data_IF_478493454362
#
_entry.id   IF_478493454362
#
_cell.length_a   1.000
_cell.length_b   1.000
_cell.length_c   1.000
_cell.angle_alpha   90.00
_cell.angle_beta   90.00
_cell.angle_gamma   90.00
#
_symmetry.space_group_name_H-M   'P 1'
#
loop_
_entity.id
_entity.type
_entity.pdbx_description
1 polymer ?
#
# COMPACT_ATOMS: atom_id res chain seq x y z
N UNK A 1 21.52 3.58 -34.73
CA UNK A 1 20.74 2.68 -34.85
C UNK A 1 19.57 3.08 -34.73
N UNK A 2 18.77 3.14 -35.49
CA UNK A 2 17.36 3.16 -35.17
C UNK A 2 16.52 2.43 -33.95
N UNK A 3 15.95 3.37 -33.10
CA UNK A 3 15.25 2.32 -31.64
C UNK A 3 14.07 1.86 -32.49
N UNK A 4 14.27 -0.02 -32.65
CA UNK A 4 13.26 -0.98 -32.95
C UNK A 4 11.80 -0.37 -32.70
N UNK A 5 10.70 -0.08 -33.27
CA UNK A 5 9.82 0.24 -33.34
C UNK A 5 8.82 -0.83 -32.64
N UNK A 6 8.12 -1.10 -31.72
CA UNK A 6 7.35 -1.85 -30.57
C UNK A 6 6.48 -2.44 -31.55
N UNK A 7 5.86 -3.22 -31.22
CA UNK A 7 4.59 -4.02 -31.63
C UNK A 7 3.49 -4.08 -30.63
N UNK A 8 2.24 -3.98 -30.72
CA UNK A 8 0.82 -4.24 -29.94
C UNK A 8 1.18 -5.39 -29.04
N UNK A 9 0.63 -5.17 -27.75
CA UNK A 9 0.73 -5.94 -27.46
C UNK A 9 0.08 -7.25 -27.35
N UNK A 10 0.59 -8.68 -27.28
CA UNK A 10 0.16 -10.01 -26.75
C UNK A 10 -1.16 -9.82 -25.83
N UNK A 11 -2.66 -10.00 -25.98
CA UNK A 11 -3.49 -10.23 -25.24
C UNK A 11 -4.14 -11.54 -24.74
N UNK A 12 -4.02 -12.04 -23.84
CA UNK A 12 -5.06 -13.28 -23.46
C UNK A 12 -6.16 -12.99 -22.53
N UNK A 13 -7.28 -13.19 -22.77
CA UNK A 13 -8.68 -12.44 -21.82
C UNK A 13 -8.89 -14.31 -21.48
N UNK A 14 -8.70 -14.24 -20.46
CA UNK A 14 -9.51 -15.80 -19.53
C UNK A 14 -10.89 -15.28 -18.68
N UNK A 15 -11.64 -15.38 -18.89
CA UNK A 15 -12.96 -15.28 -18.45
C UNK A 15 -12.72 -13.58 -17.82
N UNK A 16 -13.24 -12.81 -16.87
CA UNK A 16 -12.71 -11.63 -16.83
C UNK A 16 -11.44 -10.87 -16.37
N UNK A 17 -10.69 -11.95 -16.74
CA UNK A 17 -9.19 -11.57 -16.41
C UNK A 17 -8.42 -11.28 -17.64
N UNK A 18 -7.66 -10.15 -18.10
CA UNK A 18 -7.14 -9.81 -18.95
C UNK A 18 -5.44 -9.66 -19.08
N UNK A 19 -4.56 -10.81 -19.84
CA UNK A 19 -3.46 -10.64 -19.45
C UNK A 19 -2.50 -9.90 -20.20
N UNK A 20 -2.06 -8.74 -20.53
CA UNK A 20 -1.00 -8.00 -21.46
C UNK A 20 0.40 -8.30 -21.10
N UNK A 21 0.71 -8.70 -22.28
CA UNK A 21 2.37 -9.53 -22.33
C UNK A 21 2.91 -8.01 -22.68
N UNK A 22 3.79 -7.71 -21.89
CA UNK A 22 4.66 -6.54 -21.97
C UNK A 22 5.83 -6.82 -23.41
N UNK A 23 5.86 -5.36 -23.89
CA UNK A 23 7.12 -5.41 -24.37
C UNK A 23 8.51 -4.75 -24.27
N UNK A 24 9.42 -5.21 -24.66
CA UNK A 24 10.73 -4.25 -24.58
C UNK A 24 11.90 -5.33 -24.01
N UNK A 25 13.14 -4.54 -23.69
CA UNK A 25 14.13 -5.83 -23.09
C UNK A 25 13.84 -6.43 -21.94
N UNK A 26 13.39 -5.12 -21.04
CA UNK A 26 12.98 -5.63 -20.07
C UNK A 26 11.91 -6.05 -19.49
N UNK A 27 11.21 -6.64 -20.18
CA UNK A 27 9.80 -7.65 -19.76
C UNK A 27 10.08 -8.65 -19.45
N UNK A 28 10.78 -9.37 -19.88
CA UNK A 28 11.39 -10.22 -19.76
C UNK A 28 10.33 -11.75 -19.47
N UNK A 29 9.48 -11.62 -20.33
CA UNK A 29 8.43 -12.61 -20.97
C UNK A 29 6.67 -12.25 -19.42
N UNK A 30 7.51 -11.12 -18.75
CA UNK A 30 6.59 -10.58 -17.74
C UNK A 30 4.60 -9.82 -18.67
N UNK A 31 3.68 -10.12 -17.91
CA UNK A 31 2.91 -9.96 -18.26
C UNK A 31 2.01 -8.93 -16.98
N UNK A 32 0.94 -7.76 -17.44
CA UNK A 32 0.23 -6.91 -16.82
C UNK A 32 -1.21 -7.95 -16.68
N UNK A 33 -1.01 -8.09 -15.12
CA UNK A 33 -2.85 -8.25 -15.04
C UNK A 33 -3.59 -7.41 -15.13
N UNK A 34 -5.57 -7.13 -15.63
CA UNK A 34 -5.79 -6.34 -15.20
C UNK A 34 -7.57 -7.48 -15.11
N UNK A 35 -8.58 -6.50 -15.29
CA UNK A 35 -10.13 -7.00 -15.31
C UNK A 35 -10.54 -6.62 -16.60
N UNK A 36 -11.46 -7.17 -16.95
CA UNK A 36 -11.92 -6.72 -18.59
C UNK A 36 -12.68 -5.74 -18.67
N UNK A 37 -13.72 -5.00 -17.31
CA UNK A 37 -14.00 -4.12 -17.26
C UNK A 37 -12.80 -2.68 -17.67
N UNK A 38 -11.75 -3.45 -16.68
CA UNK A 38 -11.04 -2.08 -16.46
C UNK A 38 -10.30 -1.90 -18.15
N UNK A 39 -10.18 -3.05 -18.47
CA UNK A 39 -9.22 -3.01 -19.89
C UNK A 39 -10.16 -2.48 -20.68
N UNK A 40 -11.51 -2.61 -20.74
CA UNK A 40 -12.63 -1.84 -22.18
C UNK A 40 -12.62 -0.28 -21.55
N UNK A 41 -13.10 0.00 -20.34
CA UNK A 41 -13.36 1.38 -20.44
C UNK A 41 -12.43 1.81 -20.07
N UNK A 42 -10.43 1.78 -19.62
CA UNK A 42 -9.82 2.54 -20.29
C UNK A 42 -8.98 2.35 -21.44
N UNK A 43 -9.65 1.57 -22.67
CA UNK A 43 -8.85 0.87 -23.43
C UNK A 43 -7.55 0.83 -23.75
N UNK A 44 -7.59 -0.40 -22.85
CA UNK A 44 -6.07 -0.19 -22.65
C UNK A 44 -4.95 -0.78 -23.38
N UNK A 45 -6.20 -1.88 -24.95
CA UNK A 45 -5.56 -1.86 -26.00
C UNK A 45 -4.64 -1.03 -26.92
N UNK A 46 -5.04 0.54 -26.90
CA UNK A 46 -4.71 1.16 -27.42
C UNK A 46 -2.94 1.57 -27.58
N UNK A 47 -2.77 1.14 -26.29
CA UNK A 47 -1.52 1.20 -25.75
C UNK A 47 -0.50 0.07 -26.07
N UNK A 48 1.10 0.70 -26.24
CA UNK A 48 2.35 -0.60 -25.93
C UNK A 48 2.79 -0.21 -24.68
N UNK A 49 2.28 -1.55 -23.90
CA UNK A 49 2.79 -1.38 -22.48
C UNK A 49 4.13 -2.38 -22.69
N UNK A 50 5.39 -1.49 -21.77
CA UNK A 50 6.56 -2.12 -21.72
C UNK A 50 6.80 -2.08 -19.95
N UNK A 51 7.83 -2.48 -19.19
CA UNK A 51 8.28 -2.55 -18.08
C UNK A 51 9.39 -1.58 -18.18
N UNK A 52 8.97 -0.85 -16.96
CA UNK A 52 10.06 0.18 -16.63
C UNK A 52 11.30 0.18 -16.05
N UNK A 53 11.76 -1.36 -15.89
CA UNK A 53 13.13 -1.48 -16.12
C UNK A 53 13.59 -1.22 -14.58
N UNK A 54 12.65 -0.90 -13.55
CA UNK A 54 12.98 -0.46 -12.18
C UNK A 54 12.66 -2.28 -10.98
N UNK A 55 12.36 -3.32 -11.80
CA UNK A 55 12.01 -4.68 -10.87
C UNK A 55 13.28 -5.57 -11.52
N UNK A 56 13.23 -6.70 -10.19
CA UNK A 56 14.13 -7.27 -10.06
C UNK A 56 13.25 -8.42 -10.39
N UNK A 57 13.49 -9.34 -11.34
CA UNK A 57 12.98 -10.53 -11.91
C UNK A 57 12.97 -11.64 -11.04
N UNK A 58 12.00 -12.26 -10.01
CA UNK A 58 11.98 -13.06 -9.37
C UNK A 58 11.52 -12.48 -7.56
N UNK A 59 11.76 -11.29 -7.31
CA UNK A 59 11.32 -10.54 -6.53
C UNK A 59 9.55 -9.73 -6.31
N UNK A 60 9.22 -10.72 -5.47
CA UNK A 60 7.65 -10.05 -5.09
C UNK A 60 7.27 -8.57 -5.13
N UNK A 61 8.74 -8.70 -4.62
CA UNK A 61 8.23 -6.54 -3.94
C UNK A 61 9.02 -5.99 -4.90
N UNK A 62 9.71 -5.81 -5.62
CA UNK A 62 9.97 -5.14 -6.69
C UNK A 62 9.65 -5.51 -8.07
N UNK A 63 8.76 -6.01 -8.74
CA UNK A 63 8.14 -6.21 -9.97
C UNK A 63 8.42 -5.16 -11.04
N UNK A 64 8.83 -3.58 -10.62
CA UNK A 64 8.64 -3.05 -11.75
C UNK A 64 6.96 -2.42 -11.65
N UNK A 65 6.51 -1.45 -12.62
CA UNK A 65 5.43 -1.28 -13.06
C UNK A 65 5.40 -1.02 -14.87
N UNK A 66 3.65 -2.04 -15.05
CA UNK A 66 3.17 -1.54 -16.94
C UNK A 66 3.44 -0.29 -16.73
N UNK A 67 4.31 0.35 -17.99
CA UNK A 67 4.11 2.01 -18.56
C UNK A 67 4.32 1.57 -20.24
N UNK A 68 3.59 2.97 -20.16
CA UNK A 68 3.28 2.86 -21.80
C UNK A 68 3.17 4.93 -22.23
N UNK A 69 3.73 4.67 -23.51
CA UNK A 69 4.04 6.48 -23.76
C UNK A 69 2.61 6.38 -24.74
N UNK A 70 1.57 7.65 -23.93
CA UNK A 70 0.16 8.46 -24.45
C UNK A 70 1.05 9.13 -26.05
N UNK A 71 0.68 8.85 -27.05
CA UNK A 71 1.34 10.14 -27.91
C UNK A 71 0.33 11.27 -28.35
N UNK A 72 -0.87 10.96 -27.79
CA UNK A 72 -2.13 11.96 -28.24
C UNK A 72 -1.87 13.16 -26.74
N UNK A 73 -1.28 12.69 -25.59
CA UNK A 73 -1.07 13.54 -24.30
C UNK A 73 0.69 14.07 -24.42
N UNK A 74 1.40 13.20 -25.03
CA UNK A 74 2.78 13.01 -24.98
C UNK A 74 3.32 13.17 -23.76
N UNK A 75 2.87 11.87 -23.16
CA UNK A 75 3.40 11.74 -21.41
C UNK A 75 3.51 10.00 -21.09
N UNK A 76 4.63 9.97 -20.69
CA UNK A 76 4.55 8.49 -19.98
C UNK A 76 3.50 8.38 -18.81
N UNK A 77 2.54 7.18 -19.37
CA UNK A 77 2.01 6.58 -18.33
C UNK A 77 1.67 5.48 -17.87
N UNK A 78 1.45 5.07 -16.30
CA UNK A 78 1.36 3.93 -15.76
C UNK A 78 0.06 2.91 -15.89
N UNK A 79 0.15 1.74 -15.56
CA UNK A 79 -1.00 1.21 -16.04
C UNK A 79 -1.87 1.58 -14.55
N UNK A 80 -1.47 1.13 -13.47
CA UNK A 80 -1.91 1.20 -12.20
C UNK A 80 -2.67 2.78 -11.53
N UNK A 81 -2.26 3.78 -12.22
CA UNK A 81 -2.76 4.95 -12.46
C UNK A 81 -4.00 4.96 -13.33
N UNK A 82 -3.81 4.81 -14.95
CA UNK A 82 -4.85 4.75 -15.30
C UNK A 82 -6.28 3.84 -14.95
N UNK A 83 -5.86 3.11 -14.36
CA UNK A 83 -6.99 1.63 -14.28
C UNK A 83 -7.56 2.62 -12.60
N UNK A 84 -6.70 2.84 -11.42
CA UNK A 84 -7.19 3.67 -10.45
C UNK A 84 -8.02 5.34 -10.56
N UNK A 85 -7.75 5.50 -12.07
CA UNK A 85 -8.37 7.01 -12.17
C UNK A 85 -7.26 8.04 -11.08
N UNK A 86 -6.24 7.95 -11.02
CA UNK A 86 -5.83 8.42 -10.26
C UNK A 86 -4.70 9.65 -10.92
N UNK A 87 -5.76 11.04 -11.07
CA UNK A 87 -4.83 12.07 -11.76
C UNK A 87 -4.09 13.53 -10.82
N UNK A 88 -4.61 12.48 -9.56
CA UNK A 88 -3.63 13.43 -8.42
C UNK A 88 -2.29 13.06 -8.04
N UNK A 89 -1.60 14.06 -6.80
CA UNK A 89 -0.57 13.64 -6.43
C UNK A 89 -0.16 12.08 -5.54
N UNK A 90 -1.19 11.57 -5.05
CA UNK A 90 -1.58 10.69 -4.29
C UNK A 90 -1.01 9.42 -5.07
N UNK A 91 -0.68 7.94 -4.27
CA UNK A 91 -0.12 7.40 -5.14
C UNK A 91 -0.93 6.34 -5.11
N UNK A 92 -1.02 5.11 -6.48
CA UNK A 92 -1.97 4.09 -6.81
C UNK A 92 -1.63 3.08 -6.35
N UNK A 93 -2.08 2.54 -5.10
CA UNK A 93 -0.98 1.21 -4.51
C UNK A 93 -1.65 0.34 -4.77
N UNK A 94 -0.70 -1.04 -4.79
CA UNK A 94 -1.18 -2.06 -5.06
C UNK A 94 -1.68 -3.17 -3.71
N UNK A 95 -2.96 -3.76 -3.50
CA UNK A 95 -3.60 -3.94 -2.02
C UNK A 95 -2.45 -5.50 -1.71
N UNK A 96 -2.04 -6.29 -2.71
CA UNK A 96 -1.27 -7.66 -2.67
C UNK A 96 -0.24 -7.50 -2.70
N UNK A 97 0.82 -5.76 -2.93
CA UNK A 97 1.82 -6.09 -3.57
C UNK A 97 2.36 -5.76 -4.66
N UNK A 98 1.55 -6.93 -5.85
CA UNK A 98 2.03 -7.11 -6.94
C UNK A 98 1.53 -5.85 -7.84
N UNK A 99 3.12 -5.11 -8.24
CA UNK A 99 3.07 -3.89 -9.24
C UNK A 99 2.60 -4.11 -10.41
N UNK A 100 2.52 -5.63 -11.03
CA UNK A 100 2.01 -6.04 -11.99
C UNK A 100 0.49 -6.32 -11.88
N UNK A 101 -0.52 -6.68 -10.79
CA UNK A 101 -1.98 -6.67 -10.79
C UNK A 101 -2.35 -5.78 -10.90
N UNK A 102 -2.68 -4.72 -12.04
CA UNK A 102 -3.30 -3.87 -12.40
C UNK A 102 -5.56 -3.80 -12.18
N UNK A 103 -5.62 -4.86 -11.64
CA UNK A 103 -7.34 -5.09 -11.23
C UNK A 103 -8.03 -3.96 -10.73
N UNK A 104 -9.01 -3.61 -10.90
CA UNK A 104 -9.64 -2.58 -10.03
C UNK A 104 -9.49 -2.53 -8.48
N UNK A 105 -9.82 -3.76 -8.54
CA UNK A 105 -10.32 -4.02 -7.27
C UNK A 105 -9.03 -4.53 -5.95
N UNK A 106 -7.87 -4.65 -6.86
CA UNK A 106 -6.80 -4.71 -6.16
C UNK A 106 -5.99 -3.22 -5.75
N UNK A 107 -6.01 -2.68 -6.88
CA UNK A 107 -5.73 -0.82 -6.57
C UNK A 107 -6.80 0.00 -5.21
N UNK A 108 -5.61 0.88 -4.85
CA UNK A 108 -6.10 1.81 -3.71
C UNK A 108 -5.58 3.22 -4.03
N UNK A 109 -6.06 4.61 -3.46
CA UNK A 109 -5.60 5.51 -4.11
C UNK A 109 -5.11 5.78 -2.42
N UNK A 110 -3.76 5.65 -1.96
CA UNK A 110 -3.18 6.45 -0.93
C UNK A 110 -2.27 7.19 -0.80
N UNK A 111 -2.09 7.59 0.67
CA UNK A 111 -1.47 9.28 0.58
C UNK A 111 0.32 8.24 0.78
N UNK A 112 1.20 8.97 0.57
CA UNK A 112 2.61 8.34 0.69
C UNK A 112 2.61 7.31 2.65
N UNK A 113 2.02 8.67 3.66
CA UNK A 113 2.30 7.73 4.67
C UNK A 113 1.41 6.14 4.69
N UNK A 114 -0.32 6.10 3.98
CA UNK A 114 -0.08 4.76 4.13
C UNK A 114 0.13 3.64 3.19
N UNK A 115 0.96 4.36 2.34
CA UNK A 115 1.73 3.34 1.70
C UNK A 115 2.77 2.93 1.78
N UNK A 116 3.47 4.11 2.79
CA UNK A 116 4.52 3.38 4.05
C UNK A 116 4.31 2.14 5.49
N UNK A 117 3.27 2.29 5.40
CA UNK A 117 2.75 1.80 6.41
C UNK A 117 2.07 0.07 5.69
N UNK A 118 2.32 -0.23 4.71
CA UNK A 118 2.29 -1.11 3.97
C UNK A 118 3.76 -1.96 3.09
N UNK A 119 4.74 -1.28 3.55
CA UNK A 119 6.29 -1.32 3.31
C UNK A 119 6.64 -3.02 4.46
N UNK A 120 7.17 -3.90 3.79
CA UNK A 120 8.20 -4.88 4.45
C UNK A 120 8.74 -3.97 5.86
N UNK A 121 9.03 -4.39 6.94
CA UNK A 121 9.65 -4.46 7.94
C UNK A 121 11.38 -4.64 7.00
N UNK A 122 12.37 -3.56 7.52
CA UNK A 122 13.47 -3.24 6.81
C UNK A 122 14.48 -4.40 7.33
N UNK A 123 15.09 -4.69 6.31
CA UNK A 123 16.16 -5.77 6.67
C UNK A 123 17.02 -5.63 7.88
N UNK A 124 17.21 -4.43 8.45
CA UNK A 124 17.99 -3.77 8.78
C UNK A 124 17.70 -3.59 10.58
N UNK A 125 16.30 -3.42 10.21
CA UNK A 125 15.29 -2.66 11.58
C UNK A 125 15.78 -3.97 12.89
N UNK A 126 16.31 -3.50 14.09
CA UNK A 126 17.04 -4.31 15.10
C UNK A 126 15.82 -5.23 15.74
N UNK A 127 14.56 -4.76 16.11
CA UNK A 127 13.17 -5.53 16.25
C UNK A 127 12.41 -6.52 15.77
N UNK A 128 12.98 -6.18 14.49
CA UNK A 128 12.45 -7.24 13.41
C UNK A 128 10.22 -6.54 13.28
N UNK A 129 10.36 -5.40 14.18
CA UNK A 129 8.88 -4.98 13.79
C UNK A 129 8.84 -3.13 13.72
N UNK A 130 7.54 -3.84 12.91
CA UNK A 130 7.13 -2.39 12.98
C UNK A 130 7.12 -1.09 14.01
N UNK A 131 7.93 0.30 13.31
CA UNK A 131 7.11 1.15 14.46
C UNK A 131 7.36 1.09 16.34
N UNK A 132 8.47 -0.27 16.19
CA UNK A 132 8.93 -0.51 17.64
C UNK A 132 10.44 0.62 17.61
N UNK A 133 10.65 1.43 18.46
CA UNK A 133 12.18 1.85 18.84
C UNK A 133 12.16 1.95 20.40
N UNK A 134 13.53 1.71 21.04
CA UNK A 134 14.60 1.85 22.04
C UNK A 134 14.70 2.87 22.36
N UNK A 135 14.50 3.59 23.53
CA UNK A 135 15.06 4.98 24.35
C UNK A 135 14.94 4.35 25.77
N UNK A 136 16.57 4.50 26.42
CA UNK A 136 16.71 4.29 27.56
C UNK A 136 16.38 2.90 28.03
N UNK A 137 16.96 1.91 27.65
CA UNK A 137 16.48 0.67 27.84
C UNK A 137 14.79 0.38 28.19
N UNK A 138 14.09 1.01 27.57
CA UNK A 138 12.84 0.80 27.16
C UNK A 138 11.99 0.70 25.84
N UNK A 139 11.21 0.05 25.28
CA UNK A 139 10.55 0.17 24.31
C UNK A 139 9.07 0.60 23.97
N UNK A 140 9.31 1.79 22.52
CA UNK A 140 8.00 2.16 22.67
C UNK A 140 7.29 2.28 20.82
N UNK A 141 6.40 2.43 21.07
CA UNK A 141 5.59 2.35 19.57
C UNK A 141 4.68 4.19 19.37
N UNK A 142 5.44 4.23 18.34
CA UNK A 142 4.71 5.97 17.73
C UNK A 142 3.61 5.26 16.44
N UNK A 143 3.53 6.32 16.07
CA UNK A 143 2.44 5.90 15.03
C UNK A 143 1.13 7.24 14.73
N UNK A 144 1.74 7.86 13.21
CA UNK A 144 1.20 8.68 12.64
C UNK A 144 -0.15 8.66 12.45
N UNK A 145 -0.62 9.40 12.46
CA UNK A 145 -2.25 9.63 12.62
C UNK A 145 -2.40 11.42 11.80
N UNK A 146 -3.54 11.20 10.70
CA UNK A 146 -3.18 12.42 10.11
C UNK A 146 -1.90 13.52 9.88
N UNK A 147 -0.97 13.35 9.63
CA UNK A 147 0.46 13.96 10.03
C UNK A 147 1.00 13.93 11.30
N UNK A 148 0.21 13.79 12.21
CA UNK A 148 0.60 14.01 13.57
C UNK A 148 1.24 12.50 14.43
N UNK A 149 2.40 13.12 14.76
CA UNK A 149 2.62 11.45 15.92
C UNK A 149 2.24 11.28 16.90
N UNK A 150 2.04 10.38 17.37
CA UNK A 150 1.54 9.54 18.94
C UNK A 150 2.01 8.32 19.26
N UNK A 151 2.06 8.43 20.52
CA UNK A 151 2.80 7.43 21.20
C UNK A 151 1.40 6.60 21.72
N UNK A 152 2.52 5.18 21.47
CA UNK A 152 1.12 4.09 21.61
C UNK A 152 1.49 3.22 23.19
N UNK A 153 1.95 4.12 24.01
CA UNK A 153 3.63 3.36 24.79
C UNK A 153 4.79 3.90 24.48
N UNK A 154 5.73 3.75 25.73
CA UNK A 154 6.71 4.31 26.03
C UNK A 154 8.06 3.78 26.73
N UNK A 155 7.19 2.94 27.61
CA UNK A 155 8.02 2.05 29.10
C UNK A 155 8.14 0.64 29.20
N UNK A 156 7.61 -0.02 27.59
CA UNK A 156 7.27 -1.15 27.26
C UNK A 156 8.74 -2.31 27.95
N UNK A 157 8.77 -3.01 28.85
CA UNK A 157 9.83 -3.94 28.99
C UNK A 157 10.53 -4.94 27.83
N UNK A 158 9.56 -5.09 26.54
CA UNK A 158 10.21 -6.89 25.46
C UNK A 158 8.86 -5.25 24.45
N UNK A 159 9.85 -5.29 23.39
CA UNK A 159 9.77 -4.84 21.68
C UNK A 159 8.57 -5.47 21.04
N UNK A 160 7.99 -6.78 21.61
CA UNK A 160 6.78 -7.74 21.36
C UNK A 160 5.24 -6.70 21.98
N UNK A 161 5.74 -6.01 23.31
CA UNK A 161 4.81 -4.87 23.54
C UNK A 161 4.30 -3.98 22.75
N UNK A 162 5.53 -3.17 22.37
CA UNK A 162 5.64 -2.32 21.29
C UNK A 162 4.75 -2.47 20.47
N UNK A 163 5.26 -3.84 19.77
CA UNK A 163 4.86 -4.55 18.63
C UNK A 163 3.51 -5.03 18.42
N UNK A 164 3.17 -5.01 19.71
CA UNK A 164 1.47 -5.53 20.09
C UNK A 164 0.97 -4.15 19.71
N UNK A 165 1.01 -3.12 20.29
CA UNK A 165 0.68 -2.31 20.71
C UNK A 165 0.30 -1.53 19.06
N UNK A 166 1.59 -1.91 18.16
CA UNK A 166 1.31 -1.58 16.94
C UNK A 166 -0.12 -2.06 16.33
N UNK A 167 0.01 -3.10 16.08
CA UNK A 167 -0.95 -4.26 15.76
C UNK A 167 -2.27 -3.70 16.02
N UNK A 168 -2.13 -3.68 17.30
CA UNK A 168 -4.04 -3.33 18.00
C UNK A 168 -4.23 -1.60 17.38
N UNK A 169 -3.40 -0.61 17.09
CA UNK A 169 -3.95 0.53 16.62
C UNK A 169 -4.18 0.53 15.15
N UNK A 170 -3.06 -0.54 14.45
CA UNK A 170 -3.57 -0.70 13.37
C UNK A 170 -4.74 -1.07 13.35
N UNK A 171 -4.93 -2.56 13.51
CA UNK A 171 -6.74 -3.09 13.53
C UNK A 171 -7.84 -2.04 13.71
N UNK A 172 -7.56 -1.07 14.97
CA UNK A 172 -8.69 -0.24 15.15
C UNK A 172 -8.74 1.10 14.42
N UNK A 173 -7.48 1.54 13.63
CA UNK A 173 -7.56 3.06 12.79
C UNK A 173 -7.49 2.66 11.36
N UNK A 174 -6.72 2.12 11.38
CA UNK A 174 -6.89 1.42 9.51
C UNK A 174 -6.67 -0.66 9.26
N UNK A 175 -8.15 -0.82 9.35
CA UNK A 175 -8.68 -2.40 9.26
C UNK A 175 -8.24 -2.69 7.87
N UNK A 176 -7.97 -1.67 6.90
CA UNK A 176 -8.13 -1.75 5.45
C UNK A 176 -6.28 -1.85 4.92
N UNK A 177 -5.59 -1.51 6.10
CA UNK A 177 -3.93 -1.68 5.71
C UNK A 177 -3.35 -2.71 6.50
N UNK A 178 -3.01 -3.53 5.53
CA UNK A 178 -2.75 -5.12 5.82
C UNK A 178 -1.12 -5.82 6.61
N UNK A 179 -0.38 -4.60 7.12
CA UNK A 179 0.64 -5.13 7.51
C UNK A 179 0.95 -4.76 9.07
N UNK A 180 0.15 -5.78 9.87
CA UNK A 180 0.75 -6.25 11.00
C UNK A 180 2.25 -7.27 11.60
N UNK A 181 2.41 -6.57 12.72
CA UNK A 181 4.17 -7.23 13.03
C UNK A 181 3.41 -8.99 13.47
N UNK A 182 2.24 -9.21 13.28
CA UNK A 182 1.82 -10.62 13.86
C UNK A 182 2.54 -11.08 15.03
N UNK A 183 2.22 -10.46 16.10
CA UNK A 183 2.98 -10.71 17.57
C UNK A 183 2.68 -12.05 18.13
N UNK A 184 3.07 -13.24 18.52
CA UNK A 184 3.12 -14.45 19.06
C UNK A 184 2.51 -14.00 20.41
N UNK A 185 1.00 -14.23 20.85
CA UNK A 185 1.12 -13.68 22.34
C UNK A 185 1.54 -14.48 23.46
N UNK A 186 2.08 -15.53 23.26
CA UNK A 186 3.13 -16.37 24.41
C UNK A 186 4.26 -16.06 24.36
N UNK A 187 4.76 -14.89 23.84
CA UNK A 187 5.93 -13.98 24.45
C UNK A 187 5.39 -12.89 25.22
N UNK A 188 4.31 -12.83 25.84
CA UNK A 188 3.91 -11.80 26.85
C UNK A 188 3.17 -12.97 28.01
N UNK A 189 2.98 -12.05 28.72
CA UNK A 189 2.66 -12.85 29.99
C UNK A 189 0.92 -11.44 29.94
N UNK A 190 0.04 -12.48 30.67
CA UNK A 190 -1.04 -11.84 30.44
C UNK A 190 -1.50 -10.34 31.24
N UNK A 191 -0.62 -10.04 32.14
CA UNK A 191 -0.57 -8.69 32.65
C UNK A 191 -0.01 -7.59 31.48
N UNK A 192 1.34 -8.18 30.99
CA UNK A 192 1.92 -7.33 30.26
C UNK A 192 0.85 -6.91 28.32
N UNK A 193 -0.09 -8.15 28.91
CA UNK A 193 -0.84 -8.08 27.17
C UNK A 193 -2.52 -6.93 27.52
N UNK A 194 -2.66 -7.27 28.81
CA UNK A 194 -3.50 -6.04 29.68
C UNK A 194 -3.35 -4.52 29.78
N UNK A 195 -1.46 -4.76 30.01
CA UNK A 195 -1.15 -3.35 29.91
C UNK A 195 -1.28 -2.65 28.73
N UNK A 196 -0.66 -3.38 27.58
CA UNK A 196 -0.51 -2.53 26.31
C UNK A 196 -2.30 -2.42 25.76
N UNK A 197 -3.55 -3.00 25.79
CA UNK A 197 -4.95 -3.15 25.59
C UNK A 197 -4.87 -1.75 26.25
N UNK A 198 -5.18 -1.52 27.61
CA UNK A 198 -5.31 -0.29 28.47
C UNK A 198 -4.63 0.93 28.10
N UNK A 199 -3.56 0.64 27.77
CA UNK A 199 -2.06 1.58 26.76
C UNK A 199 -3.38 2.59 25.32
N UNK A 200 -3.05 1.05 24.71
CA UNK A 200 -3.59 1.31 23.20
C UNK A 200 -5.06 2.04 23.37
N UNK A 201 -6.08 1.55 24.15
CA UNK A 201 -7.64 1.96 24.31
C UNK A 201 -7.56 3.55 24.91
N UNK A 202 -7.01 4.63 25.69
CA UNK A 202 -6.53 4.94 26.69
C UNK A 202 -6.29 6.20 25.56
N UNK A 203 -5.00 6.09 24.63
CA UNK A 203 -4.47 6.93 23.47
C UNK A 203 -5.82 6.96 22.60
N UNK A 204 -6.27 6.26 22.30
CA UNK A 204 -7.29 6.32 20.84
C UNK A 204 -8.00 7.04 21.67
N UNK A 205 -8.80 6.79 23.10
CA UNK A 205 -10.03 7.32 23.24
C UNK A 205 -9.48 8.90 23.06
N UNK A 206 -8.06 8.93 23.75
CA UNK A 206 -7.86 11.05 23.79
C UNK A 206 -7.78 11.39 22.46
N UNK A 207 -7.04 10.78 21.48
CA UNK A 207 -7.36 11.00 19.99
C UNK A 207 -8.53 11.17 19.46
N UNK A 208 -9.55 10.45 19.84
CA UNK A 208 -11.17 10.47 19.05
C UNK A 208 -11.87 11.96 20.11
N UNK A 209 -11.32 12.21 21.38
CA UNK A 209 -12.06 12.94 21.76
C UNK A 209 -11.11 14.74 21.46
N UNK A 210 -10.38 14.09 21.26
CA UNK A 210 -9.86 15.78 20.42
C UNK A 210 -10.03 15.89 18.85
N UNK A 211 -9.59 15.29 18.50
CA UNK A 211 -9.95 15.12 16.92
C UNK A 211 -11.53 14.73 16.34
N UNK A 212 -12.58 14.51 17.14
CA UNK A 212 -13.95 13.68 17.25
C UNK A 212 -13.46 13.03 15.46
N UNK A 213 -12.83 12.26 15.79
CA UNK A 213 -12.57 11.17 14.41
C UNK A 213 -13.70 9.77 14.93
N UNK A 214 -14.97 10.03 14.68
CA UNK A 214 -15.66 8.94 14.11
C UNK A 214 -15.27 8.49 13.29
N UNK A 215 -14.72 7.46 12.73
CA UNK A 215 -14.30 6.35 11.94
C UNK A 215 -15.46 5.51 11.97
N UNK A 216 -16.41 5.88 11.19
CA UNK A 216 -17.43 4.42 10.68
C UNK A 216 -17.09 3.34 10.05
N UNK A 217 -17.96 2.08 10.01
CA UNK A 217 -17.15 1.46 9.44
C UNK A 217 -16.80 1.38 8.05
N UNK A 218 -17.71 2.36 7.28
CA UNK A 218 -17.92 3.06 6.11
C UNK A 218 -16.65 4.04 5.45
N UNK A 219 -15.82 4.65 6.81
CA UNK A 219 -14.86 5.58 6.38
C UNK A 219 -13.70 4.81 5.64
N UNK A 220 -13.66 5.07 4.58
CA UNK A 220 -13.04 5.44 3.94
C UNK A 220 -12.61 7.15 3.04
N UNK A 221 -11.63 7.62 4.24
CA UNK A 221 -11.54 9.23 4.04
C UNK A 221 -11.26 9.73 1.96
N UNK A 222 -11.09 8.78 1.10
CA UNK A 222 -10.53 8.98 0.02
C UNK A 222 -12.09 8.63 -0.72
N UNK A 223 -12.67 8.67 -0.70
CA UNK A 223 -14.41 8.54 -1.42
C UNK A 223 -15.12 10.19 -1.55
N UNK A 224 -14.69 10.44 -0.57
CA UNK A 224 -15.31 11.70 -0.10
C UNK A 224 -14.31 12.97 -0.16
N UNK A 225 -13.12 12.85 -0.08
CA UNK A 225 -12.64 14.01 -0.56
C UNK A 225 -12.40 14.17 -2.26
N UNK A 226 -12.44 13.17 -2.48
CA UNK A 226 -12.66 13.70 -4.12
C UNK A 226 -14.20 14.10 -4.34
N UNK A 227 -15.23 13.74 -3.73
CA UNK A 227 -16.30 14.57 -4.22
C UNK A 227 -16.41 16.20 -4.05
N UNK A 228 -15.80 16.39 -2.96
CA UNK A 228 -15.69 17.97 -2.45
C UNK A 228 -14.66 18.20 -3.23
N UNK A 229 -13.46 17.96 -4.02
CA UNK A 229 -12.91 18.84 -5.43
C UNK A 229 -13.57 19.31 -6.72
N UNK A 230 -15.02 19.35 -6.79
CA UNK A 230 -15.42 19.70 -8.28
C UNK A 230 -16.32 20.75 -7.76
N UNK A 231 -15.55 22.15 -7.43
CA UNK A 231 -16.47 23.01 -7.78
C UNK A 231 -15.69 23.65 -8.41
#
# INVERSE_FOLDING_TARGET
>A
MGRRKLKPNRTLIVGQLVYIYLQGVNAHGRYALTDLKSYLKFNLGQYIWTHDGKGILGDPNRQGYAVAWDSENKKNISMHRLVSGNNSRLHSEHKNGNSLDNRSDNLRIATADENNRNVPVRKDNKFGYKNVTQQNGKYRCFIKVDGTKYNFGTNYSKPEQAALAYDEVMKRLYPEFTMYNNVPLDLLTKDEIEQVYRIVEKRIKQINSKYKLYIPESFNRYTDAVRGASI
#
